data_IF_338300798871
#
_entry.id   IF_338300798871
#
_cell.length_a   1.000
_cell.length_b   1.000
_cell.length_c   1.000
_cell.angle_alpha   90.00
_cell.angle_beta   90.00
_cell.angle_gamma   90.00
#
_symmetry.space_group_name_H-M   'P 1'
#
loop_
_entity.id
_entity.type
_entity.pdbx_description
1 polymer ?
#
# COMPACT_ATOMS: atom_id res chain seq x y z
N UNK A 1 2.65 -10.15 21.33
CA UNK A 1 1.48 -9.71 20.78
C UNK A 1 1.94 -8.14 20.95
N UNK A 2 1.59 -7.58 19.15
CA UNK A 2 2.08 -6.27 19.28
C UNK A 2 0.67 -5.42 18.45
N UNK A 3 0.38 -5.38 19.75
CA UNK A 3 -0.97 -4.26 19.66
C UNK A 3 -0.19 -2.88 19.16
N UNK A 4 -1.07 -2.37 18.33
CA UNK A 4 -1.06 -1.00 17.68
C UNK A 4 -1.12 0.05 18.86
N UNK A 5 -0.31 0.89 19.26
CA UNK A 5 -0.97 2.04 20.09
C UNK A 5 -1.18 2.98 19.58
N UNK A 6 -2.44 4.46 19.47
CA UNK A 6 -2.44 4.96 18.59
C UNK A 6 -1.49 6.52 19.21
N UNK A 7 -1.13 6.76 18.25
CA UNK A 7 -0.37 8.21 18.53
C UNK A 7 -0.56 9.16 17.50
N UNK A 8 -0.10 10.54 18.47
CA UNK A 8 -0.94 12.01 17.22
C UNK A 8 -0.05 11.72 15.78
N UNK A 9 0.43 11.01 15.79
CA UNK A 9 1.21 11.01 14.11
C UNK A 9 0.62 9.67 13.82
N UNK A 10 0.02 8.58 14.10
CA UNK A 10 -0.18 7.30 13.25
C UNK A 10 -1.70 7.42 13.87
N UNK A 11 -2.44 8.04 12.64
CA UNK A 11 -3.72 7.95 13.29
C UNK A 11 -4.32 7.85 11.57
N UNK A 12 -5.77 6.69 11.51
CA UNK A 12 -6.36 7.03 10.48
C UNK A 12 -6.80 7.86 9.48
N UNK A 13 -6.31 9.45 9.63
CA UNK A 13 -6.75 10.38 8.81
C UNK A 13 -5.43 11.12 8.21
N UNK A 14 -4.39 10.29 8.26
CA UNK A 14 -3.42 10.92 7.49
C UNK A 14 -4.00 10.41 6.48
N UNK A 15 -4.28 10.83 4.79
CA UNK A 15 -4.28 10.32 3.84
C UNK A 15 -3.07 10.11 3.01
N UNK A 16 -2.90 8.51 3.42
CA UNK A 16 -1.44 8.44 2.53
C UNK A 16 -1.52 8.38 0.54
N UNK A 17 -0.73 8.78 -0.01
CA UNK A 17 -1.05 8.95 -1.16
C UNK A 17 0.06 8.33 -1.67
N UNK A 18 0.09 7.64 -3.05
CA UNK A 18 1.33 7.10 -3.55
C UNK A 18 1.41 8.31 -4.42
N UNK A 19 3.12 8.66 -4.89
CA UNK A 19 3.62 9.25 -5.76
C UNK A 19 2.94 8.74 -6.85
N UNK A 20 2.56 9.80 -8.17
CA UNK A 20 2.73 8.83 -9.89
C UNK A 20 3.96 8.24 -10.50
N UNK A 21 4.81 8.20 -9.62
CA UNK A 21 5.92 7.23 -10.64
C UNK A 21 5.32 5.75 -9.65
N UNK A 22 4.99 6.12 -8.23
CA UNK A 22 4.78 4.65 -7.20
C UNK A 22 3.46 4.17 -7.71
N UNK A 23 2.72 4.90 -8.34
CA UNK A 23 1.12 4.09 -8.82
C UNK A 23 1.76 3.87 -10.08
N UNK A 24 2.56 4.04 -10.83
CA UNK A 24 3.10 3.60 -12.31
C UNK A 24 3.56 2.28 -11.78
N UNK A 25 4.65 2.41 -11.19
CA UNK A 25 5.36 1.45 -10.92
C UNK A 25 4.19 0.05 -10.34
N UNK A 26 3.42 0.13 -9.19
CA UNK A 26 2.22 -0.26 -8.57
C UNK A 26 1.21 -0.84 -10.38
N UNK A 27 1.08 -0.24 -11.02
CA UNK A 27 0.35 -0.62 -12.05
C UNK A 27 1.19 -1.23 -13.04
N UNK A 28 2.59 -1.57 -13.25
CA UNK A 28 3.13 -2.28 -13.98
C UNK A 28 3.45 -3.85 -13.39
N UNK A 29 3.37 -3.90 -12.12
CA UNK A 29 3.84 -4.75 -11.07
C UNK A 29 2.23 -5.33 -11.31
N UNK A 30 1.13 -5.20 -11.36
CA UNK A 30 0.16 -5.61 -11.01
C UNK A 30 -0.43 -6.42 -12.38
N UNK A 31 0.13 -5.92 -13.60
CA UNK A 31 0.20 -5.85 -14.75
C UNK A 31 1.24 -7.54 -15.05
N UNK A 32 2.20 -7.88 -14.21
CA UNK A 32 3.04 -8.80 -14.41
C UNK A 32 2.17 -10.09 -13.72
N UNK A 33 1.09 -9.94 -12.97
CA UNK A 33 0.46 -10.61 -12.39
C UNK A 33 -0.81 -11.14 -13.23
N UNK A 34 -1.65 -11.96 -13.48
CA UNK A 34 -2.73 -12.51 -13.66
C UNK A 34 -3.93 -12.22 -12.94
N UNK A 35 -4.57 -11.88 -13.63
CA UNK A 35 -5.90 -11.14 -12.85
C UNK A 35 -6.24 -12.42 -11.35
N UNK A 36 -6.26 -13.46 -11.67
CA UNK A 36 -6.60 -14.65 -10.64
C UNK A 36 -5.11 -14.56 -9.09
N UNK A 37 -4.31 -14.39 -9.45
CA UNK A 37 -2.97 -13.76 -8.46
C UNK A 37 -2.93 -12.56 -8.44
N UNK A 38 -3.81 -11.86 -8.65
CA UNK A 38 -3.59 -10.48 -7.79
C UNK A 38 -3.35 -9.90 -6.79
N UNK A 39 -3.17 -10.72 -5.97
CA UNK A 39 -2.93 -11.73 -4.28
C UNK A 39 -1.61 -11.28 -4.40
N UNK A 40 -0.87 -11.60 -5.27
CA UNK A 40 0.58 -11.50 -5.55
C UNK A 40 1.40 -10.31 -5.34
N UNK A 41 0.58 -9.32 -6.06
CA UNK A 41 1.25 -8.07 -6.30
C UNK A 41 1.06 -7.52 -4.89
N UNK A 42 0.14 -7.59 -3.86
CA UNK A 42 0.16 -6.98 -2.27
C UNK A 42 1.06 -6.87 -1.56
N UNK A 43 2.25 -7.72 -1.93
CA UNK A 43 3.39 -7.21 -1.18
C UNK A 43 4.23 -6.60 -2.07
N UNK A 44 5.06 -6.63 -3.32
CA UNK A 44 5.67 -5.72 -3.71
C UNK A 44 4.89 -3.90 -3.88
N UNK A 45 3.13 -3.81 -3.60
CA UNK A 45 2.74 -3.01 -3.86
C UNK A 45 3.16 -2.34 -1.59
N UNK A 46 2.91 -3.41 -0.92
CA UNK A 46 3.05 -2.64 0.15
C UNK A 46 4.46 -2.42 0.45
N UNK A 47 5.70 -3.14 0.02
CA UNK A 47 7.19 -2.74 0.26
C UNK A 47 7.36 -1.51 -0.75
N UNK A 48 7.01 -0.88 -1.49
CA UNK A 48 6.54 0.18 -2.41
C UNK A 48 6.34 1.66 -1.34
N UNK A 49 5.17 0.93 -0.60
CA UNK A 49 4.23 1.76 0.35
C UNK A 49 5.12 2.10 1.64
N UNK A 50 5.89 1.10 2.04
CA UNK A 50 7.02 1.64 3.06
C UNK A 50 8.17 1.57 2.81
N UNK A 51 8.86 1.92 1.25
CA UNK A 51 10.21 2.27 1.30
C UNK A 51 9.67 4.18 0.91
N UNK A 52 8.32 4.27 0.67
CA UNK A 52 8.06 5.71 0.43
C UNK A 52 7.67 6.41 1.29
N UNK A 53 7.36 5.87 2.63
CA UNK A 53 7.24 6.46 4.08
C UNK A 53 8.11 6.37 4.95
N UNK A 54 8.83 4.80 4.72
CA UNK A 54 9.48 4.50 5.84
C UNK A 54 9.02 3.49 6.71
N UNK A 55 8.00 4.31 6.86
CA UNK A 55 6.57 3.23 7.80
C UNK A 55 5.37 2.89 7.15
N UNK A 56 4.65 2.05 7.29
CA UNK A 56 3.08 1.68 6.74
C UNK A 56 2.37 2.03 7.56
N UNK A 57 1.64 2.93 7.53
CA UNK A 57 0.33 3.78 7.76
C UNK A 57 -0.76 2.47 7.17
N UNK A 58 -1.56 3.02 8.63
CA UNK A 58 -3.18 2.09 7.77
C UNK A 58 -3.80 2.69 6.53
N UNK A 59 -3.74 4.01 6.58
CA UNK A 59 -4.26 4.72 5.21
C UNK A 59 -3.33 3.87 3.92
N UNK A 60 -2.00 3.70 4.30
CA UNK A 60 -1.82 2.88 2.99
C UNK A 60 -2.38 1.57 2.88
N UNK A 61 -2.42 0.54 3.72
CA UNK A 61 -3.01 -0.42 3.78
C UNK A 61 -3.87 -0.62 2.68
N UNK A 62 -5.14 0.66 3.19
CA UNK A 62 -6.36 0.92 2.60
C UNK A 62 -6.32 1.17 1.16
N UNK A 63 -5.31 2.23 1.10
CA UNK A 63 -5.31 2.81 -0.93
C UNK A 63 -4.30 1.22 -1.43
N UNK A 64 -3.99 0.29 -0.78
CA UNK A 64 -3.56 -0.92 -1.46
C UNK A 64 -4.50 -1.71 -1.75
N UNK A 65 -4.96 -1.92 -0.82
CA UNK A 65 -6.66 -3.01 -1.36
C UNK A 65 -7.60 -1.88 -2.24
N UNK A 66 -7.78 -0.69 -2.15
CA UNK A 66 -8.71 0.00 -2.95
C UNK A 66 -8.20 0.08 -4.62
N UNK A 67 -6.71 -0.27 -4.93
CA UNK A 67 -6.12 -0.55 -5.79
C UNK A 67 -6.15 -1.84 -6.64
N UNK A 68 -6.09 -2.82 -5.67
CA UNK A 68 -6.33 -4.31 -5.99
C UNK A 68 -7.33 -4.77 -6.12
N UNK A 69 -8.56 -4.32 -5.35
CA UNK A 69 -9.67 -4.66 -5.49
C UNK A 69 -10.59 -4.39 -6.62
N UNK A 70 -9.75 -3.19 -7.70
CA UNK A 70 -10.37 -2.41 -8.67
C UNK A 70 -9.90 -3.03 -10.08
#
# INVERSE_FOLDING_TARGET
MVVHRDSETNNCKTPFKFTEENMKRIEAIIAKYPPEYKCAALIPTLDLAQRQHGWLPISAMHEVARILDS
#
